data_IF_087818324932
#
_entry.id   IF_087818324932
#
_cell.length_a   1.000
_cell.length_b   1.000
_cell.length_c   1.000
_cell.angle_alpha   90.00
_cell.angle_beta   90.00
_cell.angle_gamma   90.00
#
_symmetry.space_group_name_H-M   'P 1'
#
loop_
_entity.id
_entity.type
_entity.pdbx_description
1 polymer ?
#
# COMPACT_ATOMS: atom_id res chain seq x y z
N UNK A 1 -16.34 -20.21 -7.43
CA UNK A 1 -17.51 -20.71 -6.70
C UNK A 1 -18.04 -19.80 -5.66
N UNK A 2 -17.62 -19.74 -4.45
CA UNK A 2 -18.13 -18.95 -3.39
C UNK A 2 -18.86 -17.96 -3.64
N UNK A 3 -18.64 -17.27 -4.81
CA UNK A 3 -19.63 -15.62 -5.37
C UNK A 3 -20.62 -16.35 -5.98
N UNK A 4 -20.49 -17.58 -6.70
CA UNK A 4 -21.90 -17.32 -7.52
C UNK A 4 -23.21 -18.29 -6.48
N UNK A 5 -22.26 -18.94 -4.98
CA UNK A 5 -23.39 -19.46 -4.31
C UNK A 5 -23.90 -18.55 -3.39
N UNK A 6 -23.32 -17.39 -2.96
CA UNK A 6 -23.28 -16.26 -2.14
C UNK A 6 -24.86 -15.71 -2.47
N UNK A 7 -24.19 -15.39 -4.02
CA UNK A 7 -25.51 -14.39 -4.52
C UNK A 7 -26.85 -14.88 -4.67
N UNK A 8 -27.17 -16.21 -4.91
CA UNK A 8 -28.10 -17.08 -5.47
C UNK A 8 -29.09 -17.06 -4.04
N UNK A 9 -28.18 -17.43 -2.55
CA UNK A 9 -28.66 -17.83 -1.62
C UNK A 9 -29.46 -16.40 -0.72
N UNK A 10 -28.52 -15.18 -0.64
CA UNK A 10 -28.65 -14.30 0.32
C UNK A 10 -28.92 -12.53 -0.27
N UNK A 11 -28.88 -12.83 -1.99
CA UNK A 11 -28.90 -11.63 -2.62
C UNK A 11 -27.03 -10.84 -2.26
N UNK A 12 -27.45 -9.99 -2.96
CA UNK A 12 -25.76 -8.66 -3.06
C UNK A 12 -25.78 -8.16 -1.91
N UNK A 13 -26.41 -7.38 -1.16
CA UNK A 13 -26.84 -6.78 0.02
C UNK A 13 -26.50 -6.97 0.82
N UNK A 14 -26.95 -8.85 1.21
CA UNK A 14 -25.86 -9.20 2.65
C UNK A 14 -24.80 -9.83 2.48
N UNK A 15 -23.62 -10.18 1.22
CA UNK A 15 -22.51 -10.15 1.28
C UNK A 15 -21.56 -8.53 1.00
N UNK A 16 -22.22 -7.86 0.75
CA UNK A 16 -21.86 -6.31 0.85
C UNK A 16 -21.56 -5.79 2.60
N UNK A 17 -23.21 -5.78 3.28
CA UNK A 17 -23.46 -5.33 4.18
C UNK A 17 -23.23 -5.94 5.42
N UNK A 18 -23.07 -7.22 5.20
CA UNK A 18 -22.45 -8.45 6.25
C UNK A 18 -21.82 -9.05 6.67
N UNK A 19 -21.39 -9.30 5.44
CA UNK A 19 -20.32 -10.58 5.42
C UNK A 19 -18.59 -9.48 5.23
N UNK A 20 -18.53 -8.94 4.19
CA UNK A 20 -17.32 -8.00 3.64
C UNK A 20 -17.15 -7.55 5.45
N UNK A 21 -17.45 -6.54 6.18
CA UNK A 21 -17.30 -5.64 7.32
C UNK A 21 -16.54 -6.58 8.23
N UNK A 22 -17.02 -7.65 8.32
CA UNK A 22 -16.71 -9.15 9.16
C UNK A 22 -15.17 -9.59 9.12
N UNK A 23 -14.81 -9.51 7.74
CA UNK A 23 -13.68 -10.15 7.40
C UNK A 23 -12.87 -8.85 6.69
N UNK A 24 -12.94 -8.05 6.79
CA UNK A 24 -12.50 -6.89 6.86
C UNK A 24 -11.12 -6.63 7.86
N UNK A 25 -11.97 -6.94 8.75
CA UNK A 25 -10.77 -6.93 10.39
C UNK A 25 -9.75 -7.77 10.28
N UNK A 26 -10.57 -9.28 10.10
CA UNK A 26 -9.40 -10.16 9.93
C UNK A 26 -8.53 -10.16 8.92
N UNK A 27 -8.35 -9.64 7.66
CA UNK A 27 -7.56 -9.00 6.71
C UNK A 27 -6.90 -8.47 7.35
N UNK A 28 -6.93 -7.47 8.03
CA UNK A 28 -6.14 -6.25 8.69
C UNK A 28 -5.21 -7.01 9.90
N UNK A 29 -5.79 -7.39 10.72
CA UNK A 29 -5.22 -8.00 11.68
C UNK A 29 -4.05 -9.14 10.89
N UNK A 30 -4.51 -9.94 10.17
CA UNK A 30 -3.61 -10.31 8.78
C UNK A 30 -2.63 -9.76 8.48
N UNK A 31 -2.78 -9.08 8.00
CA UNK A 31 -1.49 -8.02 7.31
C UNK A 31 -0.57 -7.56 8.47
N UNK A 32 -0.91 -6.67 9.55
CA UNK A 32 -0.53 -6.36 10.86
C UNK A 32 0.27 -7.64 11.53
N UNK A 33 -0.44 -8.85 11.42
CA UNK A 33 0.91 -9.90 12.31
C UNK A 33 1.75 -10.27 10.76
N UNK A 34 1.49 -10.57 9.48
CA UNK A 34 2.69 -10.14 9.09
C UNK A 34 3.62 -9.17 9.02
N UNK A 35 3.13 -8.31 8.99
CA UNK A 35 4.06 -6.76 9.46
C UNK A 35 4.79 -7.12 10.75
N UNK A 36 4.19 -7.79 11.75
CA UNK A 36 5.24 -8.20 12.96
C UNK A 36 5.44 -8.90 12.98
N UNK A 37 5.58 -10.13 12.08
CA UNK A 37 6.60 -11.21 11.83
C UNK A 37 7.58 -10.54 11.00
N UNK A 38 7.40 -10.07 9.69
CA UNK A 38 8.27 -9.46 9.09
C UNK A 38 9.19 -8.79 9.40
N UNK A 39 8.85 -7.84 10.66
CA UNK A 39 10.09 -6.89 11.44
C UNK A 39 10.55 -7.91 12.33
N UNK A 40 9.36 -9.21 12.91
CA UNK A 40 10.39 -9.73 14.40
C UNK A 40 11.69 -10.96 13.21
N UNK A 41 11.63 -11.35 12.15
CA UNK A 41 12.31 -12.13 11.62
C UNK A 41 13.60 -11.15 10.94
N UNK A 42 13.23 -10.05 10.14
CA UNK A 42 14.22 -9.19 9.32
C UNK A 42 15.07 -8.28 10.66
N UNK A 43 14.39 -7.98 12.08
CA UNK A 43 14.66 -6.78 13.03
C UNK A 43 16.31 -7.27 13.48
N UNK A 44 16.85 -8.50 12.93
CA UNK A 44 18.59 -8.20 13.51
C UNK A 44 18.76 -7.69 12.13
N UNK A 45 18.49 -8.20 11.16
CA UNK A 45 19.66 -7.35 9.65
C UNK A 45 19.03 -6.01 9.80
N UNK A 46 18.04 -5.23 9.93
CA UNK A 46 17.69 -3.80 10.12
C UNK A 46 18.20 -3.12 11.37
N UNK A 47 19.01 -3.84 12.45
CA UNK A 47 19.35 -3.23 13.58
C UNK A 47 20.78 -3.57 13.15
N UNK A 48 21.27 -4.33 12.51
CA UNK A 48 22.60 -4.68 12.05
C UNK A 48 23.34 -3.52 11.17
N UNK A 49 22.39 -3.10 10.47
CA UNK A 49 22.90 -2.14 9.72
C UNK A 49 21.99 -1.31 8.87
N UNK A 50 21.49 -0.21 9.88
CA UNK A 50 20.51 0.67 9.40
C UNK A 50 20.55 1.57 8.45
N UNK A 51 22.41 1.67 8.51
CA UNK A 51 22.71 2.81 7.31
C UNK A 51 22.33 2.30 5.92
N UNK A 52 22.09 1.03 5.65
CA UNK A 52 21.76 0.31 4.29
C UNK A 52 20.36 0.58 4.38
N UNK A 53 18.73 0.14 4.99
CA UNK A 53 18.09 -0.06 5.06
C UNK A 53 17.57 1.44 4.61
N UNK A 54 17.88 3.18 5.75
CA UNK A 54 18.23 4.21 5.39
C UNK A 54 18.25 4.33 3.73
N UNK A 55 19.86 3.83 2.89
CA UNK A 55 20.02 4.25 1.99
C UNK A 55 18.90 3.67 0.50
N UNK A 56 18.08 2.58 0.89
CA UNK A 56 17.23 1.96 -0.01
C UNK A 56 15.91 2.63 0.24
N UNK A 57 15.27 3.05 1.64
CA UNK A 57 14.33 3.74 1.94
C UNK A 57 14.06 5.09 1.82
N UNK A 58 15.34 5.80 1.42
CA UNK A 58 15.31 7.38 1.41
C UNK A 58 14.83 7.29 -0.62
N UNK A 59 15.40 6.72 -1.63
CA UNK A 59 15.10 7.02 -2.74
C UNK A 59 13.80 6.42 -2.86
N UNK A 60 13.24 5.48 -1.96
CA UNK A 60 11.50 4.79 -2.43
C UNK A 60 10.59 5.62 -1.86
N UNK A 61 11.12 6.25 -0.49
CA UNK A 61 10.31 7.85 0.18
C UNK A 61 9.91 8.60 -0.76
N UNK A 62 11.84 9.14 -1.42
CA UNK A 62 11.01 10.12 -2.41
C UNK A 62 10.44 9.70 -3.57
N UNK A 63 10.51 8.73 -4.03
CA UNK A 63 9.65 8.17 -5.54
C UNK A 63 8.37 8.12 -5.01
N UNK A 64 7.54 7.18 -3.84
CA UNK A 64 6.56 7.32 -3.48
C UNK A 64 5.50 8.85 -3.54
N UNK A 65 6.11 9.99 -2.80
CA UNK A 65 6.15 10.98 -2.45
C UNK A 65 5.99 12.20 -3.49
N UNK A 66 6.97 12.15 -4.11
CA UNK A 66 6.95 12.76 -5.82
C UNK A 66 6.07 12.36 -6.25
N UNK A 67 5.62 10.92 -6.63
CA UNK A 67 4.36 10.42 -7.85
C UNK A 67 3.35 10.58 -7.36
N UNK A 68 2.77 10.83 -6.35
CA UNK A 68 1.79 10.77 -5.44
C UNK A 68 1.39 12.64 -5.53
N UNK A 69 2.42 13.02 -4.88
CA UNK A 69 2.25 14.60 -5.36
C UNK A 69 2.11 15.27 -6.48
N UNK A 70 2.96 14.90 -7.78
CA UNK A 70 2.59 14.57 -8.79
C UNK A 70 1.36 14.63 -9.61
N UNK A 71 0.92 13.41 -9.01
CA UNK A 71 -0.01 13.25 -10.11
C UNK A 71 -1.51 13.67 -9.04
N UNK A 72 -1.55 13.93 -8.12
CA UNK A 72 -2.63 14.85 -7.54
C UNK A 72 -2.64 16.36 -7.84
N UNK A 73 -1.38 17.06 -7.97
CA UNK A 73 -1.52 18.24 -8.19
C UNK A 73 -1.89 18.21 -9.79
N UNK A 74 -1.63 17.06 -10.87
CA UNK A 74 -1.73 16.64 -11.74
C UNK A 74 -3.58 16.88 -12.22
N UNK A 75 -3.85 15.95 -11.22
CA UNK A 75 -5.36 15.82 -11.25
C UNK A 75 -6.16 17.34 -10.48
N UNK A 76 -6.00 17.51 -9.49
CA UNK A 76 -6.43 18.87 -9.28
C UNK A 76 -6.18 19.52 -10.47
N UNK A 77 -5.30 20.04 -10.72
CA UNK A 77 -4.93 21.34 -12.02
C UNK A 77 -6.22 20.84 -13.10
N UNK A 78 -6.38 19.44 -13.93
CA UNK A 78 -7.21 19.00 -14.22
C UNK A 78 -8.53 19.14 -14.13
N UNK A 79 -9.07 20.20 -12.56
CA UNK A 79 -10.69 20.18 -12.88
C UNK A 79 -11.36 18.81 -12.13
N UNK A 80 -10.57 17.58 -11.56
CA UNK A 80 -10.53 16.49 -11.04
C UNK A 80 -11.44 16.72 -9.36
N UNK A 81 -12.60 16.26 -9.16
CA UNK A 81 -12.84 16.35 -7.76
C UNK A 81 -11.93 15.89 -6.71
N UNK A 82 -11.80 15.96 -5.51
CA UNK A 82 -11.00 15.13 -4.40
C UNK A 82 -10.71 14.19 -4.04
N UNK A 83 -12.05 13.26 -4.19
CA UNK A 83 -12.33 11.79 -4.73
C UNK A 83 -11.21 11.06 -5.18
N UNK A 84 -11.89 12.33 -6.74
CA UNK A 84 -11.07 11.48 -8.22
C UNK A 84 -9.68 10.93 -8.15
N UNK A 85 -8.84 12.82 -7.58
CA UNK A 85 -7.70 13.00 -7.59
C UNK A 85 -7.04 12.34 -6.89
N UNK A 86 -7.74 11.96 -5.24
CA UNK A 86 -6.73 11.01 -4.26
C UNK A 86 -6.98 9.97 -4.69
N UNK A 87 -7.64 8.99 -5.63
CA UNK A 87 -7.69 7.61 -6.28
C UNK A 87 -6.71 7.58 -7.28
N UNK A 88 -6.59 8.56 -7.98
CA UNK A 88 -5.42 8.74 -9.31
C UNK A 88 -3.92 8.86 -8.76
N UNK A 89 -3.86 9.58 -7.32
CA UNK A 89 -2.71 10.00 -6.80
C UNK A 89 -1.93 8.41 -5.60
N UNK A 90 -3.20 7.64 -5.37
CA UNK A 90 -2.59 6.21 -5.03
C UNK A 90 -2.42 5.22 -5.98
N UNK A 91 -3.20 5.79 -6.83
CA UNK A 91 -3.30 4.30 -7.96
C UNK A 91 -1.64 4.55 -8.42
N UNK A 92 -1.24 6.11 -8.78
CA UNK A 92 -0.42 6.63 -9.51
C UNK A 92 1.24 6.13 -8.32
N UNK A 93 1.15 6.20 -7.30
CA UNK A 93 2.25 6.12 -6.49
C UNK A 93 2.17 4.22 -5.98
N UNK A 94 0.96 3.57 -5.99
CA UNK A 94 1.13 2.26 -5.86
C UNK A 94 1.89 1.57 -6.44
N UNK A 95 2.60 0.41 -5.89
CA UNK A 95 3.46 -0.35 -6.80
C UNK A 95 2.76 -1.91 -6.34
N UNK A 96 2.92 -2.56 -7.45
CA UNK A 96 3.32 -3.93 -7.31
C UNK A 96 4.13 -4.88 -7.10
N UNK A 97 4.61 -4.77 -5.61
CA UNK A 97 5.55 -5.81 -4.91
C UNK A 97 5.61 -7.16 -5.33
N UNK A 98 4.12 -7.53 -4.53
CA UNK A 98 4.24 -9.53 -5.31
C UNK A 98 4.37 -10.28 -6.64
N UNK A 99 4.35 -8.60 -7.92
CA UNK A 99 4.95 -9.47 -9.16
C UNK A 99 6.42 -8.86 -9.00
N UNK A 100 6.97 -7.88 -8.24
CA UNK A 100 8.40 -7.37 -8.20
C UNK A 100 9.34 -8.41 -7.58
N UNK A 101 8.85 -9.14 -6.50
CA UNK A 101 8.98 -10.51 -5.80
C UNK A 101 8.86 -11.30 -6.61
N UNK A 102 8.35 -11.81 -6.90
CA UNK A 102 8.58 -13.29 -8.33
C UNK A 102 9.17 -12.96 -9.25
N UNK A 103 9.27 -11.92 -9.85
CA UNK A 103 10.38 -11.64 -10.62
C UNK A 103 11.74 -11.58 -10.24
N UNK A 104 12.16 -11.11 -8.84
CA UNK A 104 13.68 -11.50 -8.17
C UNK A 104 13.92 -12.81 -8.03
N UNK A 105 12.98 -13.68 -7.52
CA UNK A 105 12.90 -15.03 -7.36
C UNK A 105 13.21 -15.67 -8.59
N UNK A 106 12.51 -15.35 -9.48
CA UNK A 106 12.73 -15.94 -10.21
C UNK A 106 13.92 -15.94 -11.40
N UNK A 107 14.27 -14.70 -11.36
CA UNK A 107 15.84 -14.04 -12.61
C UNK A 107 16.72 -14.80 -11.68
N UNK A 108 16.72 -14.81 -9.76
CA UNK A 108 18.17 -14.22 -9.03
C UNK A 108 17.97 -15.70 -7.83
N UNK A 109 17.10 -16.19 -7.63
CA UNK A 109 17.00 -16.87 -6.90
C UNK A 109 16.29 -16.11 -5.87
N UNK A 110 15.97 -17.07 -4.50
CA UNK A 110 15.44 -16.82 -3.20
C UNK A 110 16.51 -16.34 -2.25
N UNK A 111 17.72 -16.77 -2.26
CA UNK A 111 19.06 -16.30 -1.59
C UNK A 111 19.69 -14.85 -2.18
N UNK A 112 19.01 -13.93 -2.92
CA UNK A 112 19.64 -13.09 -3.76
C UNK A 112 19.49 -11.30 -2.90
N UNK A 113 20.21 -10.86 -3.08
CA UNK A 113 20.09 -9.04 -2.02
C UNK A 113 18.76 -8.65 -2.94
N UNK A 114 18.54 -8.96 -4.11
CA UNK A 114 17.26 -8.39 -4.94
C UNK A 114 16.21 -8.85 -4.31
N UNK A 115 15.60 -10.34 -4.27
CA UNK A 115 14.76 -10.79 -3.82
C UNK A 115 14.41 -10.42 -2.12
N UNK A 116 15.36 -10.35 -1.24
CA UNK A 116 15.52 -9.79 0.01
C UNK A 116 15.04 -8.55 -0.29
N UNK A 117 15.28 -7.32 -1.16
CA UNK A 117 15.08 -6.17 -1.37
C UNK A 117 13.52 -5.68 -1.42
N UNK A 118 13.18 -6.94 -2.12
CA UNK A 118 11.68 -6.97 -2.64
C UNK A 118 10.66 -7.72 -1.76
N UNK A 119 11.12 -8.38 -0.88
CA UNK A 119 10.37 -8.37 0.58
C UNK A 119 10.52 -7.67 1.48
N UNK A 120 11.50 -6.78 1.43
CA UNK A 120 11.45 -5.10 2.49
C UNK A 120 11.25 -4.09 2.37
N UNK A 121 10.73 -4.26 0.51
CA UNK A 121 10.00 -3.61 -0.11
C UNK A 121 8.66 -2.87 0.70
N UNK A 122 7.64 -4.00 0.68
CA UNK A 122 6.53 -3.51 1.54
C UNK A 122 6.56 -2.82 2.96
N UNK A 123 7.38 -3.36 3.91
CA UNK A 123 7.99 -2.86 4.95
C UNK A 123 8.03 -1.42 5.34
N UNK A 124 8.60 -1.17 3.69
CA UNK A 124 8.81 0.77 3.78
C UNK A 124 7.36 1.34 3.18
N UNK A 125 6.95 0.82 1.92
CA UNK A 125 5.64 0.87 1.33
C UNK A 125 4.37 1.39 1.99
N UNK A 126 4.06 0.65 3.01
CA UNK A 126 2.61 -0.13 3.56
C UNK A 126 2.92 1.80 4.51
N UNK A 127 3.82 1.98 5.49
CA UNK A 127 3.61 2.85 6.33
C UNK A 127 3.72 4.11 5.41
N UNK A 128 4.32 4.62 4.78
CA UNK A 128 4.54 5.32 3.92
C UNK A 128 3.10 5.83 2.86
N UNK A 129 2.52 4.78 2.47
CA UNK A 129 1.48 5.35 1.75
C UNK A 129 -0.17 5.32 2.84
N UNK A 130 0.26 4.57 3.83
CA UNK A 130 -0.49 5.70 4.83
C UNK A 130 -0.91 6.75 5.63
N UNK A 131 0.92 7.09 5.30
CA UNK A 131 1.36 8.40 6.12
C UNK A 131 0.95 9.53 5.05
N UNK A 132 0.94 9.16 3.44
CA UNK A 132 0.07 9.70 2.85
C UNK A 132 -1.27 9.68 2.76
N UNK A 133 -2.04 8.71 3.20
CA UNK A 133 -3.50 8.87 3.79
C UNK A 133 -3.56 9.97 4.73
N UNK A 134 -3.28 10.27 5.46
CA UNK A 134 -3.11 11.16 6.35
C UNK A 134 -3.09 12.65 5.97
N UNK A 135 -2.12 12.91 4.81
CA UNK A 135 -1.81 13.91 4.36
C UNK A 135 -3.20 14.22 3.46
N UNK A 136 -3.89 13.29 2.68
CA UNK A 136 -4.54 13.44 2.04
C UNK A 136 -5.84 13.72 2.50
N UNK A 137 -6.44 13.25 3.84
CA UNK A 137 -6.88 13.67 4.67
C UNK A 137 -7.43 15.03 4.78
N UNK A 138 -5.78 15.72 5.33
CA UNK A 138 -5.61 16.87 5.99
C UNK A 138 -5.91 18.03 4.67
N UNK A 139 -5.13 17.29 3.23
CA UNK A 139 -5.57 18.48 2.74
C UNK A 139 -7.21 18.02 1.76
N UNK A 140 -7.93 17.21 2.26
CA UNK A 140 -9.18 17.33 1.99
C UNK A 140 -10.21 18.42 3.01
N UNK A 141 -9.41 18.82 3.55
CA UNK A 141 -10.17 20.04 4.69
C UNK A 141 -9.53 21.43 4.37
N UNK A 142 -8.64 21.45 3.52
CA UNK A 142 -8.24 22.17 2.56
C UNK A 142 -9.06 22.56 1.38
N UNK A 143 -9.82 21.67 0.31
CA UNK A 143 -10.40 21.76 -0.77
C UNK A 143 -12.28 21.64 0.01
N UNK A 144 -12.33 21.73 1.18
CA UNK A 144 -14.24 21.76 1.62
C UNK A 144 -14.08 23.44 1.63
N UNK A 145 -13.14 23.86 2.05
CA UNK A 145 -12.80 25.60 2.10
C UNK A 145 -13.19 26.44 0.95
N UNK A 146 -13.03 25.82 -0.02
CA UNK A 146 -13.27 26.46 -1.26
C UNK A 146 -14.59 26.42 -1.99
N UNK A 147 -15.21 25.54 -1.37
CA UNK A 147 -16.89 25.26 -1.84
C UNK A 147 -17.98 25.71 -1.51
#
# INVERSE_FOLDING_TARGET
LTRQIGVRSKGLRWYEQRFLPRIGPLALYGLLFTIVLMFALQGQAITSNPAQVVRVALPLLLYFVLMWSMAFYLGTRSGLDYERTSALAFTAAGNNFELAIAVCISVWGISSQQALAGVIGPLIEVPVLVSLVYVSLWLKRSFRRDS
#
